data_IF_493578941183
#
_entry.id   IF_493578941183
#
_cell.length_a   1.000
_cell.length_b   1.000
_cell.length_c   1.000
_cell.angle_alpha   90.00
_cell.angle_beta   90.00
_cell.angle_gamma   90.00
#
_symmetry.space_group_name_H-M   'P 1'
#
loop_
_entity.id
_entity.type
_entity.pdbx_description
1 polymer ?
#
# COMPACT_ATOMS: atom_id res chain seq x y z
N UNK A 1 22.59 12.69 1.18
CA UNK A 1 21.47 13.16 0.79
C UNK A 1 21.27 12.49 -0.27
N UNK A 2 19.50 11.75 -0.42
CA UNK A 2 18.97 10.80 -1.26
C UNK A 2 18.88 11.60 -2.52
N UNK A 3 19.03 11.09 -3.69
CA UNK A 3 19.27 11.75 -4.64
C UNK A 3 17.15 11.00 -5.26
N UNK A 4 16.59 11.99 -5.08
CA UNK A 4 15.02 11.97 -5.88
C UNK A 4 14.89 12.25 -7.09
N UNK A 5 14.20 11.34 -8.06
CA UNK A 5 13.99 11.30 -9.66
C UNK A 5 12.66 11.90 -9.37
N UNK A 6 12.14 12.21 -10.54
CA UNK A 6 10.51 11.58 -11.40
C UNK A 6 10.48 10.54 -11.91
N UNK A 7 10.11 9.47 -12.10
CA UNK A 7 10.17 8.58 -13.41
C UNK A 7 8.64 7.79 -13.53
N UNK A 8 8.60 7.29 -14.75
CA UNK A 8 7.31 7.15 -15.24
C UNK A 8 7.57 5.64 -16.39
N UNK A 9 6.58 4.46 -16.14
CA UNK A 9 6.81 3.75 -16.13
C UNK A 9 5.31 3.04 -16.61
N UNK A 10 5.36 2.05 -17.81
CA UNK A 10 3.69 1.52 -18.32
C UNK A 10 3.30 0.20 -17.53
N UNK A 11 2.20 0.26 -17.44
CA UNK A 11 1.17 -0.60 -16.82
C UNK A 11 -0.40 -0.95 -17.85
N UNK A 12 -0.38 -1.30 -18.40
CA UNK A 12 -1.16 -1.52 -19.84
C UNK A 12 -1.18 -0.28 -20.80
N UNK A 13 -2.48 -0.03 -20.78
CA UNK A 13 -2.54 1.44 -21.20
C UNK A 13 -2.30 2.93 -20.60
N UNK A 14 -1.58 2.66 -19.27
CA UNK A 14 -1.70 3.63 -18.47
C UNK A 14 -0.08 4.16 -18.62
N UNK A 15 0.50 5.59 -18.18
CA UNK A 15 1.71 5.84 -18.08
C UNK A 15 1.23 5.95 -16.56
N UNK A 16 2.66 5.33 -15.26
CA UNK A 16 2.04 5.02 -13.96
C UNK A 16 3.51 5.99 -13.57
N UNK A 17 3.26 7.21 -12.68
CA UNK A 17 4.47 8.17 -12.45
C UNK A 17 4.48 7.74 -10.73
N UNK A 18 5.89 8.12 -11.05
CA UNK A 18 7.03 7.25 -9.52
C UNK A 18 7.91 8.45 -9.17
N UNK A 19 8.46 8.03 -7.71
CA UNK A 19 9.77 8.93 -7.54
C UNK A 19 10.11 7.34 -7.66
N UNK A 20 12.06 7.63 -7.57
CA UNK A 20 12.78 6.65 -7.62
C UNK A 20 14.11 7.66 -6.41
N UNK A 21 14.05 6.77 -5.25
CA UNK A 21 15.39 7.36 -4.70
C UNK A 21 16.11 6.56 -4.32
N UNK A 22 17.38 7.07 -4.69
CA UNK A 22 18.49 6.46 -4.80
C UNK A 22 19.42 6.59 -3.96
N UNK A 23 20.19 5.00 -3.19
CA UNK A 23 21.06 6.16 -1.82
C UNK A 23 22.37 7.11 -2.25
N UNK A 24 23.04 7.21 -1.55
CA UNK A 24 23.91 7.45 -1.34
C UNK A 24 25.21 6.65 -2.12
N UNK A 25 25.91 6.70 -3.06
CA UNK A 25 27.09 5.84 -3.82
C UNK A 25 27.59 4.91 -3.12
N UNK A 26 27.36 3.90 -2.97
CA UNK A 26 28.32 2.90 -2.06
C UNK A 26 29.91 2.82 -2.89
N UNK A 27 30.70 2.55 -1.71
CA UNK A 27 32.03 2.53 -2.44
C UNK A 27 32.65 1.95 -3.68
N UNK A 28 32.12 0.82 -3.31
CA UNK A 28 32.29 -0.41 -4.15
C UNK A 28 31.76 -0.64 -5.91
N UNK A 29 30.55 -0.32 -6.00
CA UNK A 29 29.80 0.15 -7.29
C UNK A 29 29.14 -0.62 -7.26
N UNK A 30 28.69 -1.62 -6.65
CA UNK A 30 27.85 -2.73 -6.75
C UNK A 30 26.17 -2.13 -6.66
N UNK A 31 25.47 -2.78 -7.41
CA UNK A 31 24.28 -3.10 -7.80
C UNK A 31 23.80 -2.86 -6.21
N UNK A 32 22.53 -1.72 -5.70
CA UNK A 32 22.11 -1.96 -5.02
C UNK A 32 20.42 -2.78 -4.59
N UNK A 33 19.65 -3.20 -3.60
CA UNK A 33 18.81 -3.91 -3.06
C UNK A 33 17.47 -2.65 -3.30
N UNK A 34 16.36 -2.86 -4.21
CA UNK A 34 15.49 -1.73 -4.42
C UNK A 34 14.08 -2.21 -3.68
N UNK A 35 13.55 -0.69 -3.31
CA UNK A 35 11.81 -1.72 -2.54
C UNK A 35 11.28 -1.18 -3.46
N UNK A 36 9.91 -1.63 -3.71
CA UNK A 36 8.90 -1.05 -4.40
C UNK A 36 7.79 -0.80 -3.66
N UNK A 37 7.38 0.27 -3.70
CA UNK A 37 6.12 0.95 -2.69
C UNK A 37 5.25 1.58 -2.99
N UNK A 38 4.03 1.71 -2.43
CA UNK A 38 2.33 2.08 -2.73
C UNK A 38 1.48 2.19 -1.14
N UNK A 39 0.92 3.33 -1.94
CA UNK A 39 -0.25 3.73 -1.03
C UNK A 39 -1.12 2.81 -0.41
N UNK A 40 -2.02 2.73 0.03
CA UNK A 40 -3.44 1.98 0.67
C UNK A 40 -4.50 2.49 0.13
N UNK A 41 -6.02 2.93 0.36
CA UNK A 41 -6.85 3.03 -0.12
C UNK A 41 -7.10 4.41 -0.63
N UNK A 42 -7.42 5.09 -1.76
CA UNK A 42 -7.55 6.12 -2.29
C UNK A 42 -6.42 7.28 -1.91
N UNK A 43 -5.42 6.80 -1.36
CA UNK A 43 -4.12 7.67 -1.27
C UNK A 43 -2.76 7.49 -2.25
N UNK A 44 -1.88 8.74 -2.39
CA UNK A 44 -1.30 8.76 -3.38
C UNK A 44 0.03 9.01 -2.37
N UNK A 45 1.30 9.02 -3.43
CA UNK A 45 2.87 9.11 -2.67
C UNK A 45 3.08 9.94 -1.85
N UNK A 46 2.74 11.03 -2.48
CA UNK A 46 3.02 12.18 -1.28
C UNK A 46 2.45 12.39 0.38
N UNK A 47 1.56 11.10 0.56
CA UNK A 47 0.78 11.32 1.86
C UNK A 47 2.01 10.14 2.81
N UNK A 48 3.00 11.22 3.21
CA UNK A 48 3.81 10.47 3.72
C UNK A 48 4.80 9.20 3.28
N UNK A 49 4.58 8.46 2.10
CA UNK A 49 5.67 7.56 1.67
C UNK A 49 6.97 8.07 1.33
N UNK A 50 7.21 9.57 0.73
CA UNK A 50 8.07 10.72 1.19
C UNK A 50 9.33 9.89 2.33
N UNK A 51 8.32 10.05 3.64
CA UNK A 51 9.04 9.95 5.01
C UNK A 51 10.29 8.33 5.14
N UNK A 52 9.15 7.65 4.42
CA UNK A 52 9.96 6.17 4.80
C UNK A 52 10.84 5.55 3.12
N UNK A 53 10.25 6.42 2.14
CA UNK A 53 12.21 6.11 1.41
C UNK A 53 13.16 6.72 1.49
N UNK A 54 12.50 7.90 2.38
CA UNK A 54 14.02 8.71 2.54
C UNK A 54 14.68 7.94 3.88
N UNK A 55 14.22 7.26 4.59
CA UNK A 55 14.87 6.38 5.63
C UNK A 55 15.10 5.51 5.05
N UNK A 56 14.95 4.35 3.84
CA UNK A 56 15.19 3.22 3.37
C UNK A 56 16.60 3.55 2.44
N UNK A 57 16.26 5.07 2.21
CA UNK A 57 17.46 5.26 0.65
C UNK A 57 18.65 5.54 1.66
N UNK A 58 18.48 6.68 2.91
CA UNK A 58 19.62 6.33 3.99
C UNK A 58 20.23 5.28 4.69
N UNK A 59 19.17 3.89 4.57
CA UNK A 59 19.55 2.68 4.88
C UNK A 59 20.42 1.84 3.49
N UNK A 60 20.79 2.44 2.38
CA UNK A 60 21.30 1.85 1.42
C UNK A 60 20.26 1.01 0.43
N UNK A 61 19.40 1.31 0.35
CA UNK A 61 18.05 0.63 -0.45
C UNK A 61 17.31 1.92 -1.76
N UNK A 62 17.45 1.26 -2.67
CA UNK A 62 16.93 1.93 -3.81
C UNK A 62 15.18 2.10 -3.37
N UNK A 63 14.24 3.18 -3.46
CA UNK A 63 13.36 3.01 -3.34
C UNK A 63 12.28 3.95 -4.41
N UNK A 64 11.50 2.50 -5.44
CA UNK A 64 10.44 3.08 -5.83
C UNK A 64 9.25 3.37 -5.78
N UNK A 65 8.61 4.73 -5.32
CA UNK A 65 7.13 5.09 -4.71
C UNK A 65 5.88 5.24 -5.89
N UNK A 66 5.19 4.86 -6.22
CA UNK A 66 4.57 5.08 -7.32
C UNK A 66 3.18 5.55 -6.73
N UNK A 67 2.39 6.24 -8.06
CA UNK A 67 0.75 6.14 -7.36
C UNK A 67 0.18 5.56 -8.59
N UNK A 68 -0.83 4.66 -8.04
CA UNK A 68 -1.73 3.63 -8.72
C UNK A 68 -2.41 4.21 -9.90
N UNK A 69 -2.53 3.86 -11.41
CA UNK A 69 -3.50 4.44 -12.45
C UNK A 69 -4.89 5.38 -11.87
N UNK A 70 -5.08 6.42 -12.38
CA UNK A 70 -6.08 6.62 -11.58
C UNK A 70 -5.84 7.70 -10.70
N UNK A 71 -4.71 7.90 -10.17
CA UNK A 71 -4.65 8.32 -8.70
C UNK A 71 -2.67 9.22 -8.76
N UNK A 72 -3.23 10.55 -7.80
CA UNK A 72 -1.98 11.24 -8.17
C UNK A 72 -1.54 11.83 -9.69
N UNK A 73 -0.32 11.79 -10.04
CA UNK A 73 0.29 12.29 -11.44
C UNK A 73 0.39 11.20 -12.23
N UNK A 74 -0.56 9.81 -11.82
CA UNK A 74 -0.48 8.92 -12.78
C UNK A 74 -1.96 8.85 -13.75
N UNK A 75 -1.68 8.66 -14.98
CA UNK A 75 -2.50 8.81 -16.05
C UNK A 75 -3.61 7.80 -15.76
N UNK A 76 -5.01 7.85 -16.34
CA UNK A 76 -5.72 6.61 -16.22
C UNK A 76 -6.99 7.53 -16.33
N UNK A 77 -8.54 7.03 -16.41
CA UNK A 77 -10.12 7.72 -16.21
C UNK A 77 -10.67 6.62 -16.79
N UNK A 78 -12.03 6.30 -15.48
CA UNK A 78 -12.11 7.84 -14.36
C UNK A 78 -11.23 7.83 -13.60
N UNK A 79 -10.47 8.97 -13.09
CA UNK A 79 -9.82 9.80 -12.67
C UNK A 79 -10.25 8.83 -10.46
N UNK A 80 -9.86 8.36 -10.16
CA UNK A 80 -10.13 8.24 -8.12
C UNK A 80 -11.25 6.60 -8.73
N UNK A 81 -10.96 6.37 -9.77
CA UNK A 81 -11.21 4.93 -9.81
C UNK A 81 -10.36 3.89 -8.95
N UNK A 82 -10.83 3.15 -7.83
CA UNK A 82 -10.29 2.34 -7.65
C UNK A 82 -10.65 0.62 -7.85
N UNK A 83 -9.04 0.22 -8.57
CA UNK A 83 -10.02 -1.05 -9.12
C UNK A 83 -8.58 -1.84 -8.54
N UNK A 84 -9.03 -3.67 -7.94
CA UNK A 84 -7.79 -4.38 -7.05
C UNK A 84 -7.21 -4.76 -8.62
N UNK A 85 -7.84 -5.20 -9.12
CA UNK A 85 -7.26 -6.01 -10.57
C UNK A 85 -6.22 -5.04 -11.46
N UNK A 86 -7.19 -3.54 -11.57
CA UNK A 86 -5.40 -2.82 -12.06
C UNK A 86 -4.96 -2.03 -10.99
N UNK A 87 -4.74 -2.13 -10.18
CA UNK A 87 -3.53 -1.77 -8.74
C UNK A 87 -2.64 -2.83 -8.68
N UNK A 88 -3.14 -4.29 -8.89
CA UNK A 88 -2.29 -5.44 -8.74
C UNK A 88 -1.58 -5.41 -9.91
N UNK A 89 -2.07 -5.48 -11.52
CA UNK A 89 -1.07 -4.93 -12.47
C UNK A 89 0.10 -3.99 -12.09
N UNK A 90 -0.49 -2.50 -11.78
CA UNK A 90 0.48 -1.95 -11.70
C UNK A 90 1.77 -1.88 -10.45
N UNK A 91 1.13 -2.92 -9.50
CA UNK A 91 2.46 -3.53 -9.04
C UNK A 91 3.04 -4.54 -9.79
N UNK A 92 2.79 -5.49 -10.60
CA UNK A 92 3.61 -6.35 -11.50
C UNK A 92 4.40 -5.00 -12.04
N UNK A 93 3.60 -4.48 -12.81
CA UNK A 93 4.76 -3.51 -13.89
C UNK A 93 5.37 -2.59 -13.16
N UNK A 94 5.28 -2.08 -11.68
CA UNK A 94 6.72 -1.50 -11.31
C UNK A 94 7.26 -2.26 -10.78
N UNK A 95 7.04 -3.64 -10.34
CA UNK A 95 8.25 -4.86 -10.35
C UNK A 95 9.47 -4.99 -11.38
N UNK A 96 8.51 -4.93 -12.53
CA UNK A 96 8.95 -5.68 -13.91
C UNK A 96 9.66 -4.30 -14.73
N UNK A 97 9.70 -3.33 -13.88
CA UNK A 97 10.18 -1.74 -14.65
C UNK A 97 11.32 -1.72 -13.40
N UNK A 98 11.30 -2.01 -11.99
CA UNK A 98 12.25 -1.71 -10.98
C UNK A 98 13.81 -2.79 -11.40
N UNK A 99 13.08 -3.79 -11.80
CA UNK A 99 14.03 -5.25 -12.29
C UNK A 99 14.82 -4.61 -13.22
N UNK A 100 14.85 -3.65 -14.53
CA UNK A 100 15.37 -3.49 -15.32
C UNK A 100 16.23 -1.84 -15.50
N UNK A 101 16.48 -1.42 -14.02
CA UNK A 101 16.63 0.13 -13.50
C UNK A 101 18.50 -0.25 -13.39
N UNK A 102 19.16 0.50 -14.34
CA UNK A 102 20.82 0.81 -14.26
C UNK A 102 21.29 0.58 -12.65
N UNK A 103 22.10 -0.66 -12.10
CA UNK A 103 22.11 -0.10 -10.59
C UNK A 103 21.41 -0.81 -9.57
N UNK A 104 20.70 -1.42 -10.08
CA UNK A 104 19.77 -2.18 -8.85
C UNK A 104 19.92 -3.79 -9.60
N UNK A 105 19.89 -4.70 -8.34
CA UNK A 105 20.38 -5.79 -8.36
C UNK A 105 18.45 -6.79 -8.57
N UNK A 106 18.35 -6.89 -9.97
CA UNK A 106 17.23 -7.88 -9.92
C UNK A 106 16.44 -9.07 -9.51
N UNK A 107 17.73 -9.35 -8.48
CA UNK A 107 17.03 -10.54 -7.32
C UNK A 107 16.99 -10.04 -6.09
N UNK A 108 17.79 -9.12 -6.13
CA UNK A 108 17.38 -7.89 -4.57
C UNK A 108 15.90 -7.03 -4.66
N UNK A 109 14.62 -7.48 -5.39
CA UNK A 109 13.82 -6.76 -5.00
C UNK A 109 12.70 -7.21 -3.73
N UNK A 110 13.00 -6.01 -2.96
CA UNK A 110 11.80 -6.03 -2.07
C UNK A 110 10.38 -5.24 -2.18
N UNK A 111 8.87 -5.49 -1.71
CA UNK A 111 7.74 -4.92 -1.81
C UNK A 111 7.96 -4.04 -0.54
N UNK A 112 6.90 -3.15 -0.31
CA UNK A 112 6.80 -2.52 1.27
C UNK A 112 5.15 -1.77 0.49
N UNK A 113 4.29 -2.24 1.66
CA UNK A 113 2.92 -1.65 1.10
C UNK A 113 2.22 -1.48 2.52
N UNK A 114 1.49 -0.12 2.47
CA UNK A 114 0.61 -0.03 3.90
C UNK A 114 -0.87 -0.06 3.42
N UNK A 115 -1.39 -0.52 4.88
CA UNK A 115 -3.14 -0.12 4.94
C UNK A 115 -3.67 -1.12 3.42
N UNK A 116 -4.20 -0.42 2.17
CA UNK A 116 -4.89 -1.33 1.28
C UNK A 116 -4.06 -2.31 0.52
N UNK A 117 -2.64 -1.26 0.43
CA UNK A 117 -1.55 -1.84 -0.54
C UNK A 117 -0.81 -2.99 0.57
N UNK A 118 -0.94 -3.07 2.38
CA UNK A 118 -0.25 -3.65 2.44
C UNK A 118 -1.28 -5.28 1.92
N UNK A 119 -2.02 -5.56 1.76
CA UNK A 119 -2.83 -6.42 1.10
C UNK A 119 -2.40 -6.72 -0.66
N UNK A 120 -2.05 -5.85 -0.74
CA UNK A 120 -1.45 -6.07 -2.09
C UNK A 120 -0.35 -6.66 -2.31
N UNK A 121 1.07 -6.08 -1.82
CA UNK A 121 1.82 -6.66 -1.60
C UNK A 121 1.94 -8.15 -1.13
N UNK A 122 1.23 -8.56 -0.07
CA UNK A 122 0.55 -9.98 0.06
C UNK A 122 0.42 -10.75 -1.39
N UNK A 123 -0.27 -10.43 -1.82
CA UNK A 123 -0.97 -11.08 -3.30
C UNK A 123 -0.26 -10.61 -4.39
N UNK A 124 0.72 -9.56 -4.32
CA UNK A 124 1.61 -9.78 -5.21
C UNK A 124 2.75 -10.39 -5.02
N UNK A 125 3.30 -10.84 -3.87
CA UNK A 125 4.76 -11.79 -3.81
C UNK A 125 4.20 -13.39 -3.66
N UNK A 126 2.85 -13.59 -3.97
CA UNK A 126 2.18 -14.81 -4.18
C UNK A 126 2.46 -15.26 -5.65
N UNK A 127 2.14 -13.73 -6.36
CA UNK A 127 2.11 -14.54 -7.67
C UNK A 127 3.31 -14.31 -8.59
N UNK A 128 4.17 -13.29 -7.76
CA UNK A 128 5.29 -13.06 -8.92
C UNK A 128 6.66 -13.74 -8.32
N UNK A 129 7.50 -14.48 -8.46
CA UNK A 129 8.25 -15.27 -8.47
C UNK A 129 10.23 -14.01 -8.36
N UNK A 130 10.55 -14.57 -7.13
CA UNK A 130 11.98 -13.56 -7.61
C UNK A 130 11.80 -12.63 -6.60
N UNK A 131 10.59 -12.14 -5.56
CA UNK A 131 10.12 -11.24 -4.68
C UNK A 131 11.49 -11.67 -3.64
N UNK A 132 12.31 -11.08 -3.12
CA UNK A 132 13.12 -11.41 -2.02
C UNK A 132 12.66 -10.47 -0.48
N UNK A 133 12.05 -10.05 -0.32
CA UNK A 133 11.14 -9.52 1.09
C UNK A 133 10.22 -8.64 1.05
N UNK A 134 9.27 -9.17 1.81
CA UNK A 134 7.88 -8.09 1.72
C UNK A 134 7.70 -7.39 3.19
N UNK A 135 7.54 -5.91 3.03
CA UNK A 135 6.67 -5.29 4.28
C UNK A 135 4.96 -5.46 4.41
N UNK A 136 4.58 -6.14 4.87
CA UNK A 136 2.78 -5.80 4.75
C UNK A 136 2.73 -4.53 6.07
N UNK A 137 2.80 -3.03 6.22
CA UNK A 137 2.45 -2.25 7.29
C UNK A 137 0.42 -2.12 7.17
N UNK A 138 0.36 -2.45 8.41
CA UNK A 138 -1.06 -2.42 9.05
C UNK A 138 -2.07 -2.78 8.28
N UNK A 139 -1.67 -3.88 7.52
CA UNK A 139 -2.17 -4.70 6.23
C UNK A 139 -3.79 -4.52 6.36
N UNK A 140 -4.50 -4.59 4.88
CA UNK A 140 -5.45 -5.17 4.81
C UNK A 140 -6.01 -6.04 4.24
N UNK A 141 -6.17 -6.89 5.11
CA UNK A 141 -6.29 -8.73 4.82
C UNK A 141 -7.58 -9.50 4.79
N UNK A 142 -8.33 -8.72 4.97
CA UNK A 142 -9.78 -9.40 4.69
C UNK A 142 -11.30 -8.43 4.81
N UNK A 143 -11.64 -8.18 3.63
CA UNK A 143 -12.38 -6.87 3.23
C UNK A 143 -13.85 -7.45 3.93
N UNK A 144 -14.35 -8.64 4.33
CA UNK A 144 -15.19 -9.02 5.45
C UNK A 144 -15.57 -8.65 6.67
N UNK A 145 -13.87 -8.92 7.10
CA UNK A 145 -13.68 -8.13 8.49
C UNK A 145 -13.48 -6.47 8.64
N UNK A 146 -13.02 -5.89 7.59
CA UNK A 146 -12.39 -4.47 7.81
C UNK A 146 -14.84 -3.86 7.73
N UNK A 147 -15.38 -4.53 6.93
CA UNK A 147 -16.59 -4.28 6.97
C UNK A 147 -17.35 -4.50 7.86
N UNK A 148 -17.71 -5.42 8.24
CA UNK A 148 -17.92 -5.54 10.22
C UNK A 148 -17.41 -4.40 10.95
N UNK A 149 -16.26 -3.83 10.73
CA UNK A 149 -15.66 -3.06 12.04
C UNK A 149 -16.25 -1.53 11.38
N UNK A 150 -17.48 -1.54 10.31
CA UNK A 150 -17.87 -0.16 10.07
C UNK A 150 -19.58 -0.26 10.77
N UNK A 151 -20.40 0.89 11.01
CA UNK A 151 -22.05 0.99 11.70
C UNK A 151 -22.49 -0.38 10.17
N UNK A 152 -23.43 -1.27 10.64
CA UNK A 152 -24.08 -1.65 9.22
C UNK A 152 -25.40 -0.43 8.28
N UNK A 153 -25.56 0.32 9.03
CA UNK A 153 -26.37 1.29 8.27
C UNK A 153 -25.27 1.98 7.13
N UNK A 154 -24.28 2.57 7.64
CA UNK A 154 -23.41 2.96 6.80
C UNK A 154 -23.07 2.04 5.85
N UNK A 155 -22.29 0.73 6.05
CA UNK A 155 -22.45 -0.54 5.20
C UNK A 155 -23.20 -0.36 3.76
N UNK A 156 -24.58 -0.53 4.68
CA UNK A 156 -25.39 -0.44 3.67
C UNK A 156 -25.87 1.00 2.70
N UNK A 157 -25.12 1.92 3.11
CA UNK A 157 -25.75 3.27 2.44
C UNK A 157 -24.43 3.05 1.26
N UNK A 158 -22.74 2.68 1.53
CA UNK A 158 -21.86 2.35 0.64
C UNK A 158 -22.30 1.62 -0.26
N UNK A 159 -23.13 0.00 0.36
CA UNK A 159 -23.64 -0.58 -1.11
C UNK A 159 -24.48 -0.33 -2.04
N UNK A 160 -25.58 0.96 -1.54
CA UNK A 160 -26.32 1.47 -2.17
C UNK A 160 -25.61 1.94 -3.40
N UNK A 161 -24.68 2.91 -3.02
CA UNK A 161 -24.07 3.91 -3.63
C UNK A 161 -22.74 3.59 -4.51
N UNK A 162 -22.37 2.15 -3.99
CA UNK A 162 -22.27 1.28 -5.01
C UNK A 162 -22.17 0.55 -5.86
N UNK A 163 -23.65 -0.03 -5.96
CA UNK A 163 -24.48 -0.85 -6.69
C UNK A 163 -24.82 0.55 -7.67
N UNK A 164 -25.47 1.56 -7.07
CA UNK A 164 -25.56 2.41 -8.12
C UNK A 164 -24.76 3.33 -9.29
N UNK A 165 -23.97 3.19 -8.57
CA UNK A 165 -22.09 3.77 -9.71
C UNK A 165 -21.96 2.19 -10.48
N UNK A 166 -22.23 1.18 -9.75
CA UNK A 166 -21.43 0.12 -10.66
C UNK A 166 -23.03 0.05 -12.20
N UNK A 167 -23.80 0.57 -11.99
CA UNK A 167 -25.23 0.20 -12.67
C UNK A 167 -24.55 1.27 -13.71
N UNK A 168 -24.83 2.48 -13.43
CA UNK A 168 -24.38 4.00 -14.08
C UNK A 168 -23.07 3.33 -14.73
N UNK A 169 -22.28 2.58 -14.69
CA UNK A 169 -20.64 2.50 -15.47
C UNK A 169 -21.41 1.42 -16.73
N UNK A 170 -21.92 0.81 -16.70
CA UNK A 170 -22.18 -0.16 -17.91
C UNK A 170 -23.38 0.78 -18.99
N UNK A 171 -23.93 1.84 -18.12
CA UNK A 171 -24.76 3.25 -19.55
C UNK A 171 -23.39 3.61 -19.71
N UNK A 172 -22.62 3.69 -19.44
CA UNK A 172 -21.57 4.78 -19.68
C UNK A 172 -21.32 6.28 -18.73
N UNK A 173 -22.00 6.08 -17.78
CA UNK A 173 -22.31 7.69 -17.09
C UNK A 173 -21.06 7.51 -16.03
N UNK A 174 -20.65 8.97 -15.91
CA UNK A 174 -19.35 8.85 -14.98
C UNK A 174 -19.52 8.41 -13.19
N UNK A 175 -18.67 8.40 -12.93
CA UNK A 175 -18.57 7.44 -11.87
C UNK A 175 -19.28 8.37 -10.47
N UNK A 176 -20.38 7.35 -9.98
CA UNK A 176 -21.11 8.26 -8.00
C UNK A 176 -19.60 8.55 -7.10
N UNK A 177 -18.90 9.63 -6.96
CA UNK A 177 -17.98 9.58 -6.04
C UNK A 177 -18.76 9.15 -4.49
N UNK A 178 -17.52 8.52 -3.61
CA UNK A 178 -17.65 9.01 -1.83
C UNK A 178 -16.52 9.39 -1.65
N UNK A 179 -16.66 9.90 -0.34
CA UNK A 179 -15.42 9.63 0.33
C UNK A 179 -14.56 8.90 0.60
N UNK A 180 -13.28 9.01 0.73
CA UNK A 180 -12.19 7.91 1.43
C UNK A 180 -12.36 7.59 2.67
N UNK A 181 -12.23 8.67 3.55
CA UNK A 181 -12.57 8.73 4.67
C UNK A 181 -13.40 9.63 5.39
N UNK A 182 -14.14 9.73 6.34
CA UNK A 182 -15.77 10.19 6.57
C UNK A 182 -15.88 10.65 7.91
N UNK A 183 -16.26 11.08 8.86
CA UNK A 183 -17.04 11.08 10.23
C UNK A 183 -18.28 9.61 10.54
N UNK A 184 -17.85 8.90 11.95
CA UNK A 184 -18.93 7.87 12.47
C UNK A 184 -19.92 8.85 11.47
N UNK A 185 -20.84 7.59 10.72
CA UNK A 185 -22.07 7.85 10.63
C UNK A 185 -22.64 8.67 8.72
N UNK A 186 -21.58 8.87 8.48
CA UNK A 186 -20.87 9.77 7.46
C UNK A 186 -21.21 8.68 6.16
N UNK A 187 -21.63 8.30 4.68
CA UNK A 187 -21.43 7.74 3.67
C UNK A 187 -20.24 7.68 3.13
N UNK A 188 -19.08 6.91 3.63
CA UNK A 188 -17.63 7.17 3.02
C UNK A 188 -16.90 5.67 3.48
N UNK A 189 -15.60 5.01 3.16
CA UNK A 189 -14.94 3.91 3.25
C UNK A 189 -14.83 3.20 4.43
N UNK A 190 -14.05 4.64 4.80
CA UNK A 190 -13.48 4.55 6.39
C UNK A 190 -14.40 5.64 7.26
N UNK A 191 -14.69 4.80 8.02
CA UNK A 191 -15.76 5.89 9.08
C UNK A 191 -15.30 5.53 10.45
N UNK A 192 -14.36 4.56 10.90
CA UNK A 192 -13.97 4.67 12.53
C UNK A 192 -13.62 6.06 12.92
N UNK A 193 -13.60 6.29 14.40
CA UNK A 193 -13.80 7.64 15.22
C UNK A 193 -12.51 8.18 14.68
N UNK A 194 -11.00 7.94 14.55
CA UNK A 194 -10.01 8.60 14.43
C UNK A 194 -9.44 8.20 12.55
N UNK A 195 -10.41 7.66 11.68
CA UNK A 195 -10.15 7.67 10.46
C UNK A 195 -10.01 8.94 9.59
N UNK A 196 -11.59 9.70 9.82
CA UNK A 196 -11.28 11.16 8.94
C UNK A 196 -9.94 12.27 9.38
N UNK A 197 -9.98 12.65 10.97
CA UNK A 197 -8.31 12.83 11.33
C UNK A 197 -7.28 12.47 10.98
N UNK A 198 -7.04 11.08 11.06
CA UNK A 198 -6.15 10.11 10.62
C UNK A 198 -5.46 10.45 9.36
N UNK A 199 -6.55 10.19 8.36
CA UNK A 199 -6.14 10.43 7.25
C UNK A 199 -6.00 12.05 6.99
N UNK A 200 -6.49 12.67 7.29
CA UNK A 200 -5.97 14.08 7.11
C UNK A 200 -4.67 14.43 7.22
N UNK A 201 -4.28 13.63 8.54
CA UNK A 201 -3.14 14.02 9.16
C UNK A 201 -1.48 13.31 8.15
N UNK A 202 -2.12 12.45 7.19
CA UNK A 202 -1.48 12.03 6.07
C UNK A 202 -0.79 13.17 5.12
N UNK A 203 -1.64 14.39 4.47
CA UNK A 203 -1.67 14.77 3.26
C UNK A 203 -0.44 16.32 4.14
N UNK A 204 0.21 16.24 3.31
CA UNK A 204 1.38 17.37 3.71
C UNK A 204 0.61 18.66 3.42
N UNK A 205 1.57 19.63 4.50
CA UNK A 205 0.58 20.72 4.31
C UNK A 205 0.81 21.73 3.18
N UNK A 206 -0.50 22.38 3.03
CA UNK A 206 -0.84 22.77 1.52
C UNK A 206 -1.19 21.78 0.06
N UNK A 207 -1.35 20.68 0.68
CA UNK A 207 -1.15 19.90 -0.80
C UNK A 207 -3.26 19.79 -0.77
N UNK A 208 -3.44 19.79 -1.99
CA UNK A 208 -4.78 19.18 -1.96
C UNK A 208 -5.28 18.09 -2.00
N UNK A 209 -5.83 17.83 -1.13
CA UNK A 209 -6.40 16.11 -0.76
C UNK A 209 -8.23 15.73 -1.56
N UNK A 210 -7.89 15.08 -2.44
CA UNK A 210 -8.94 14.30 -3.26
C UNK A 210 -9.79 13.42 -1.94
N UNK A 211 -9.85 13.50 -1.04
CA UNK A 211 -10.59 13.06 0.02
C UNK A 211 -12.13 12.35 -1.42
N UNK A 212 -11.97 11.29 -2.36
CA UNK A 212 -12.70 10.52 -2.75
C UNK A 212 -12.43 9.42 -3.65
N UNK A 213 -13.33 8.44 -4.13
CA UNK A 213 -13.42 7.46 -5.13
C UNK A 213 -14.61 6.89 -5.43
N UNK A 214 -14.72 6.61 -6.69
CA UNK A 214 -15.56 5.72 -7.28
C UNK A 214 -16.14 5.10 -6.20
N UNK A 215 -17.47 4.74 -5.99
CA UNK A 215 -17.79 4.03 -5.05
C UNK A 215 -18.41 2.53 -5.14
N UNK A 216 -18.34 2.39 -6.61
CA UNK A 216 -18.17 0.70 -7.04
C UNK A 216 -17.30 -0.21 -6.06
N UNK A 217 -15.96 0.72 -5.79
CA UNK A 217 -14.91 -0.33 -4.86
C UNK A 217 -15.85 -1.05 -3.63
N UNK A 218 -16.48 0.06 -3.11
CA UNK A 218 -17.31 -0.62 -2.02
C UNK A 218 -18.02 -2.35 -1.92
N UNK A 219 -18.39 -2.86 -3.24
CA UNK A 219 -18.82 -4.27 -3.47
C UNK A 219 -17.37 -4.68 -3.60
N UNK A 220 -16.23 -4.55 -4.24
CA UNK A 220 -14.92 -5.05 -4.42
C UNK A 220 -14.29 -5.41 -3.11
N UNK A 221 -14.25 -4.19 -2.45
CA UNK A 221 -13.35 -4.43 -1.20
C UNK A 221 -13.80 -5.32 -0.32
N UNK A 222 -15.32 -5.41 0.11
CA UNK A 222 -15.88 -6.92 0.92
C UNK A 222 -15.22 -7.86 0.16
N UNK A 223 -15.34 -8.38 -0.97
CA UNK A 223 -14.57 -9.60 -1.65
C UNK A 223 -13.55 -9.53 -1.81
N UNK A 224 -12.43 -8.53 -1.37
CA UNK A 224 -11.04 -8.96 -1.89
C UNK A 224 -10.50 -9.23 -0.34
N UNK A 225 -9.67 -10.25 -0.23
CA UNK A 225 -9.60 -11.22 1.11
C UNK A 225 -7.92 -11.52 0.94
N UNK A 226 -6.99 -10.54 0.34
CA UNK A 226 -5.18 -10.61 -0.03
C UNK A 226 -4.75 -11.71 1.34
N UNK A 227 -5.32 -11.75 2.52
CA UNK A 227 -4.37 -12.45 3.29
C UNK A 227 -4.61 -13.94 3.22
N UNK A 228 -5.48 -14.19 2.56
CA UNK A 228 -5.58 -16.14 2.11
C UNK A 228 -4.40 -16.26 1.20
N UNK A 229 -3.50 -15.06 0.80
CA UNK A 229 -2.64 -15.37 -0.25
C UNK A 229 -1.43 -15.75 0.93
N UNK A 230 -1.73 -15.13 2.14
CA UNK A 230 -0.07 -15.29 2.67
C UNK A 230 0.36 -16.90 2.90
N UNK A 231 -0.21 -17.95 2.39
CA UNK A 231 0.06 -19.23 2.25
C UNK A 231 0.76 -19.36 1.23
N UNK A 232 0.94 -18.66 0.33
CA UNK A 232 1.56 -18.92 -0.66
C UNK A 232 2.68 -17.65 -1.18
N UNK A 233 3.36 -17.45 -0.32
CA UNK A 233 4.30 -15.90 0.13
C UNK A 233 5.47 -16.79 0.17
N UNK A 234 6.35 -17.62 -0.39
CA UNK A 234 7.43 -17.75 -0.93
C UNK A 234 8.61 -17.56 -0.19
N UNK A 235 8.62 -15.84 0.02
CA UNK A 235 9.56 -15.28 0.49
C UNK A 235 9.18 -14.73 2.05
N UNK A 236 10.39 -14.44 3.02
CA UNK A 236 10.35 -13.50 3.87
C UNK A 236 9.98 -12.57 4.06
N UNK A 237 8.48 -12.31 5.24
CA UNK A 237 7.09 -11.35 5.41
C UNK A 237 7.04 -10.33 6.47
N UNK A 238 7.13 -9.44 6.98
CA UNK A 238 6.75 -9.09 7.89
C UNK A 238 5.37 -8.24 7.49
N UNK A 239 4.73 -8.78 9.21
CA UNK A 239 3.28 -8.09 9.21
C UNK A 239 3.65 -7.34 10.48
N UNK A 240 3.36 -5.93 10.01
CA UNK A 240 3.66 -4.84 11.15
C UNK A 240 1.99 -4.52 11.47
N UNK A 241 1.69 -4.94 12.80
CA UNK A 241 0.47 -5.50 13.27
C UNK A 241 -0.26 -4.13 14.10
N UNK A 242 -1.11 -3.28 14.12
CA UNK A 242 -1.60 -2.28 15.01
C UNK A 242 -2.70 -2.42 16.16
N UNK A 243 -1.88 -3.18 16.90
CA UNK A 243 -3.28 -3.59 18.06
C UNK A 243 -4.90 -3.07 18.12
N UNK A 244 -4.59 -1.62 17.72
CA UNK A 244 -5.71 -0.74 17.95
C UNK A 244 -5.86 -0.34 17.21
N UNK A 245 -6.14 -1.19 15.74
CA UNK A 245 -6.30 -0.76 14.21
C UNK A 245 -7.95 -1.01 14.35
N UNK A 246 -8.38 0.31 13.82
CA UNK A 246 -10.14 0.50 13.46
C UNK A 246 -10.45 0.47 12.20
N UNK A 247 -9.35 0.36 11.28
CA UNK A 247 -9.97 0.05 9.90
C UNK A 247 -9.46 -1.73 9.22
N UNK A 248 -8.33 -2.00 9.64
CA UNK A 248 -7.56 -3.18 8.96
C UNK A 248 -7.61 -4.10 10.68
N UNK A 249 -8.18 -4.74 10.86
CA UNK A 249 -8.25 -4.90 12.45
C UNK A 249 -7.57 -6.09 12.27
N UNK A 250 -6.52 -6.18 13.55
CA UNK A 250 -5.42 -6.99 13.77
C UNK A 250 -5.99 -8.36 13.76
N UNK A 251 -6.99 -9.20 14.77
CA UNK A 251 -7.11 -10.85 14.36
C UNK A 251 -6.63 -11.42 13.38
N UNK A 252 -7.82 -10.73 12.46
CA UNK A 252 -7.43 -11.08 10.96
C UNK A 252 -6.26 -11.56 10.35
N UNK A 253 -5.46 -10.39 10.45
CA UNK A 253 -3.90 -10.63 10.04
C UNK A 253 -3.42 -11.24 10.72
N UNK A 254 -3.39 -11.44 11.96
CA UNK A 254 -2.42 -12.53 12.62
C UNK A 254 -2.75 -13.86 12.21
N UNK A 255 -4.11 -14.17 11.70
CA UNK A 255 -4.84 -15.12 11.22
C UNK A 255 -4.06 -15.84 10.36
N UNK A 256 -3.84 -14.59 9.75
CA UNK A 256 -3.03 -14.99 8.14
C UNK A 256 -1.79 -14.86 8.07
N UNK A 257 -0.72 -13.65 8.69
CA UNK A 257 0.54 -14.30 9.27
C UNK A 257 0.97 -15.75 9.72
N UNK A 258 -0.03 -16.42 10.70
CA UNK A 258 0.66 -17.84 11.40
C UNK A 258 0.72 -18.53 9.90
N UNK A 259 0.01 -18.19 8.83
CA UNK A 259 -0.08 -19.46 7.68
C UNK A 259 0.69 -18.82 6.60
N UNK A 260 1.69 -17.61 7.01
CA UNK A 260 2.89 -17.29 5.78
C UNK A 260 3.95 -18.53 6.03
N UNK A 261 4.98 -19.42 5.28
CA UNK A 261 5.75 -20.10 5.35
C UNK A 261 7.11 -19.40 6.11
N UNK A 262 7.08 -18.15 6.10
CA UNK A 262 8.82 -17.37 6.42
C UNK A 262 7.98 -15.79 6.95
N UNK A 263 6.43 -16.17 7.51
CA UNK A 263 6.03 -14.69 8.15
C UNK A 263 6.82 -14.14 9.64
N UNK A 264 6.96 -13.31 9.86
CA UNK A 264 7.61 -12.20 11.52
C UNK A 264 6.16 -11.80 11.37
N UNK A 265 6.05 -11.39 12.55
CA UNK A 265 4.56 -10.45 13.08
C UNK A 265 5.51 -9.55 13.88
N UNK A 266 4.91 -7.75 13.74
CA UNK A 266 5.64 -7.26 14.49
C UNK A 266 4.52 -6.98 15.11
N UNK A 267 4.09 -6.29 16.62
CA UNK A 267 3.21 -5.64 16.97
C UNK A 267 3.35 -4.38 18.00
N UNK A 268 2.28 -3.25 17.37
CA UNK A 268 2.48 -1.91 17.65
C UNK A 268 1.28 -1.41 18.38
N UNK A 269 1.36 -0.56 19.85
CA UNK A 269 0.09 -0.47 20.82
C UNK A 269 -0.38 0.47 19.56
N UNK A 270 -0.15 1.03 18.31
CA UNK A 270 -0.74 2.42 17.49
C UNK A 270 -1.88 1.96 16.91
N UNK A 271 -2.90 2.67 16.24
CA UNK A 271 -3.93 2.63 15.94
C UNK A 271 -3.79 3.21 13.89
N UNK A 272 -4.44 2.51 13.18
CA UNK A 272 -4.09 2.23 12.40
C UNK A 272 -3.30 4.09 11.43
N UNK A 273 -3.64 4.61 11.81
CA UNK A 273 -3.27 5.98 11.26
C UNK A 273 -1.86 6.74 12.15
N UNK A 274 -2.01 6.33 13.38
CA UNK A 274 -1.17 7.14 14.41
C UNK A 274 0.52 6.02 13.86
N UNK A 275 0.87 5.22 13.40
CA UNK A 275 1.73 4.13 12.85
C UNK A 275 3.09 5.19 11.83
N UNK A 276 2.02 6.28 11.48
CA UNK A 276 2.71 6.92 10.22
C UNK A 276 3.62 8.24 10.78
N UNK A 277 3.18 8.91 11.85
CA UNK A 277 3.83 10.02 12.50
C UNK A 277 4.36 9.50 13.81
N UNK A 278 4.95 10.82 14.04
CA UNK A 278 5.92 10.74 15.26
C UNK A 278 6.81 9.24 15.71
N UNK A 279 6.50 9.34 17.36
CA UNK A 279 7.85 8.40 17.71
C UNK A 279 7.26 6.51 17.09
N UNK A 280 5.86 6.59 16.55
CA UNK A 280 5.63 5.38 16.13
C UNK A 280 6.14 5.16 15.21
N UNK A 281 5.69 6.07 13.93
CA UNK A 281 6.86 6.16 12.84
C UNK A 281 8.02 5.61 12.74
N UNK A 282 9.02 6.40 14.15
CA UNK A 282 10.44 6.20 14.21
C UNK A 282 10.61 4.34 14.62
N UNK A 283 9.60 4.33 15.54
CA UNK A 283 9.75 2.38 15.75
C UNK A 283 9.44 1.71 14.53
N UNK A 284 8.25 1.69 14.12
CA UNK A 284 8.17 0.86 12.94
C UNK A 284 8.97 1.05 11.72
N UNK A 285 9.79 1.98 11.18
CA UNK A 285 10.23 2.34 10.46
C UNK A 285 12.28 1.66 10.38
N UNK A 286 12.42 1.60 12.03
CA UNK A 286 13.40 1.38 11.97
C UNK A 286 13.52 -0.47 12.18
N UNK A 287 12.21 -1.20 13.06
CA UNK A 287 12.08 -2.56 12.54
C UNK A 287 11.75 -3.01 10.81
N UNK A 288 11.68 -2.29 9.97
CA UNK A 288 11.27 -2.52 9.16
C UNK A 288 12.76 -2.34 7.85
N UNK A 289 13.71 -1.46 8.42
CA UNK A 289 14.90 -1.67 7.65
C UNK A 289 15.69 -2.49 8.70
N UNK A 290 15.41 -2.95 9.68
CA UNK A 290 16.33 -4.48 10.47
C UNK A 290 15.96 -5.52 9.90
N UNK A 291 14.59 -5.69 9.31
CA UNK A 291 13.95 -6.65 8.65
C UNK A 291 14.42 -6.73 7.04
N UNK A 292 14.67 -5.55 6.44
CA UNK A 292 15.20 -5.82 5.28
C UNK A 292 16.66 -6.01 5.19
N UNK A 293 17.68 -5.10 5.68
CA UNK A 293 18.68 -5.47 6.70
C UNK A 293 19.15 -7.02 6.67
N UNK A 294 18.28 -7.39 7.36
CA UNK A 294 18.32 -9.31 7.74
C UNK A 294 18.48 -10.08 5.90
N UNK A 295 17.17 -9.58 5.06
CA UNK A 295 17.12 -10.52 4.17
C UNK A 295 17.03 -10.02 2.67
N UNK A 296 17.61 -8.74 2.88
CA UNK A 296 18.17 -8.09 1.70
C UNK A 296 19.74 -8.00 1.19
N UNK A 297 20.60 -7.87 2.35
CA UNK A 297 22.03 -7.40 2.36
C UNK A 297 22.60 -8.23 3.12
N UNK A 298 22.22 -9.29 3.47
CA UNK A 298 22.80 -10.82 4.08
C UNK A 298 23.72 -11.37 2.96
N UNK A 299 24.52 -11.31 3.33
CA UNK A 299 25.46 -12.44 1.69
C UNK A 299 24.87 -13.44 1.87
N UNK A 300 24.71 -14.01 0.33
CA UNK A 300 24.59 -15.13 -0.53
C UNK A 300 26.01 -16.00 0.19
N UNK A 301 25.64 -16.44 1.37
CA UNK A 301 26.63 -17.74 1.83
C UNK A 301 26.71 -18.91 0.91
#
# INVERSE_FOLDING_TARGET
VAQREDVWFTSGDSRISGWLYRPAPGGDGSDVPLLVMAHGLGAVRTMRLDAYAERFSASGYACLVFDYRNFGDSEGRPRQLLDVGLQLADWAAAVAYARRLDGIDPNRIGLWGTSFSGGHVIATAARIPGIAAVVAQCPFTDGIASVRAIAPSTAARVTARALHDLAGSWLGRPPLMIPTAGKPGEVALMTAPDAYLGYLKLVPPGAQLRNEVAARIGIKVMAYRPGRSAAKVGCPILFCVCETDSVAPAGPTLRYASKAPHGEVAMYPEGHFAIYLGAAFERVVADQVGFFDKHLTGSAG
#
